data_IF_562000847205
#
_entry.id   IF_562000847205
#
_cell.length_a   1.000
_cell.length_b   1.000
_cell.length_c   1.000
_cell.angle_alpha   90.00
_cell.angle_beta   90.00
_cell.angle_gamma   90.00
#
_symmetry.space_group_name_H-M   'P 1'
#
loop_
_entity.id
_entity.type
_entity.pdbx_description
1 polymer ?
#
# COMPACT_ATOMS: atom_id res chain seq x y z
N UNK A 1 7.41 2.94 -35.02
CA UNK A 1 7.58 1.95 -33.52
C UNK A 1 8.84 1.53 -32.94
N UNK A 2 9.38 2.01 -31.86
CA UNK A 2 10.85 1.35 -32.01
C UNK A 2 11.25 -0.08 -31.68
N UNK A 3 11.69 -0.91 -32.68
CA UNK A 3 12.26 -2.40 -32.84
C UNK A 3 13.75 -1.98 -31.94
N UNK A 4 14.21 -0.61 -31.92
CA UNK A 4 15.66 -0.72 -31.17
C UNK A 4 15.65 -0.13 -29.56
N UNK A 5 16.64 -0.35 -29.23
CA UNK A 5 16.65 0.55 -27.57
C UNK A 5 16.70 1.96 -27.99
N UNK A 6 15.61 2.84 -26.97
CA UNK A 6 15.46 3.77 -26.85
C UNK A 6 15.75 4.64 -25.37
N UNK A 7 17.08 5.50 -25.62
CA UNK A 7 16.43 6.10 -24.55
C UNK A 7 15.74 7.40 -24.13
N UNK A 8 15.02 7.80 -23.08
CA UNK A 8 14.22 8.79 -23.42
C UNK A 8 14.49 9.47 -21.60
N UNK A 9 14.32 11.06 -21.50
CA UNK A 9 14.69 11.44 -20.17
C UNK A 9 15.61 10.66 -18.98
N UNK A 10 16.27 10.09 -19.64
CA UNK A 10 17.72 9.29 -18.24
C UNK A 10 17.13 7.77 -18.36
N UNK A 11 16.24 7.24 -18.79
CA UNK A 11 15.76 5.91 -19.03
C UNK A 11 15.61 5.17 -19.95
N UNK A 12 16.31 3.63 -20.68
CA UNK A 12 16.46 3.38 -21.27
C UNK A 12 15.39 2.15 -21.45
N UNK A 13 15.06 2.46 -22.67
CA UNK A 13 13.75 1.53 -23.48
C UNK A 13 14.23 0.39 -24.06
N UNK A 14 13.30 -0.45 -23.94
CA UNK A 14 13.55 -2.22 -25.05
C UNK A 14 12.27 -2.99 -25.28
N UNK A 15 11.51 -2.93 -26.34
CA UNK A 15 10.98 -3.97 -26.72
C UNK A 15 11.64 -5.77 -26.78
N UNK A 16 11.22 -6.47 -25.98
CA UNK A 16 11.19 -8.04 -25.86
C UNK A 16 10.67 -8.76 -26.33
N UNK A 17 10.93 -9.00 -28.05
CA UNK A 17 10.37 -9.58 -29.18
C UNK A 17 9.64 -11.40 -28.75
N UNK A 18 10.69 -11.89 -27.95
CA UNK A 18 9.86 -13.17 -27.32
C UNK A 18 9.01 -13.34 -26.31
N UNK A 19 9.07 -12.51 -24.97
CA UNK A 19 7.86 -12.38 -23.92
C UNK A 19 6.59 -11.32 -24.88
N UNK A 20 7.01 -10.59 -25.45
CA UNK A 20 6.21 -9.59 -26.19
C UNK A 20 5.80 -8.44 -24.83
N UNK A 21 6.66 -7.73 -24.09
CA UNK A 21 6.61 -7.17 -23.40
C UNK A 21 7.90 -5.63 -23.32
N UNK A 22 7.22 -4.79 -22.64
CA UNK A 22 8.55 -3.16 -23.11
C UNK A 22 8.78 -3.55 -22.07
N UNK A 23 10.39 -3.55 -21.69
CA UNK A 23 11.00 -3.06 -20.60
C UNK A 23 12.05 -1.77 -20.12
N UNK A 24 12.09 -1.31 -19.50
CA UNK A 24 12.99 -0.11 -18.92
C UNK A 24 13.79 -0.50 -18.13
N UNK A 25 14.71 0.24 -18.32
CA UNK A 25 16.01 0.55 -16.67
C UNK A 25 16.25 2.00 -16.28
N UNK A 26 16.97 1.97 -15.34
CA UNK A 26 17.61 3.42 -15.44
C UNK A 26 18.87 3.73 -16.44
N UNK A 27 19.05 4.96 -16.77
CA UNK A 27 20.52 5.11 -17.07
C UNK A 27 21.72 4.42 -16.24
N UNK A 28 22.55 4.83 -17.15
CA UNK A 28 23.61 4.44 -16.58
C UNK A 28 24.49 5.21 -15.65
N UNK A 29 23.95 6.57 -16.13
CA UNK A 29 24.27 7.79 -15.39
C UNK A 29 23.63 8.00 -14.08
N UNK A 30 22.65 7.33 -14.35
CA UNK A 30 20.93 7.71 -12.42
C UNK A 30 21.91 6.54 -11.78
N UNK A 31 22.55 5.32 -12.22
CA UNK A 31 23.17 4.15 -11.62
C UNK A 31 24.61 4.47 -10.85
N UNK A 32 25.24 5.19 -11.61
CA UNK A 32 27.15 5.88 -11.73
C UNK A 32 26.55 6.90 -9.94
N UNK A 33 25.63 7.74 -9.94
CA UNK A 33 25.24 8.35 -9.17
C UNK A 33 24.77 8.07 -8.22
N UNK A 34 23.59 6.94 -7.99
CA UNK A 34 23.27 6.25 -6.75
C UNK A 34 24.82 5.98 -6.02
N UNK A 35 25.22 4.83 -6.60
CA UNK A 35 26.25 4.37 -5.82
C UNK A 35 27.79 5.48 -5.38
N UNK A 36 27.78 6.81 -5.90
CA UNK A 36 28.77 7.70 -5.51
C UNK A 36 27.63 8.15 -4.32
N UNK A 37 26.70 8.80 -4.12
CA UNK A 37 26.17 9.10 -3.36
C UNK A 37 26.39 8.08 -2.13
N UNK A 38 25.84 6.98 -2.37
CA UNK A 38 25.80 5.90 -1.05
C UNK A 38 27.43 5.59 -0.67
N UNK A 39 28.67 6.12 -1.38
CA UNK A 39 29.29 5.62 -0.73
C UNK A 39 29.94 7.61 0.34
N UNK A 40 28.78 8.21 0.28
CA UNK A 40 29.32 9.44 1.00
C UNK A 40 28.57 9.41 1.87
N UNK A 41 27.43 8.77 2.46
CA UNK A 41 26.64 8.64 3.27
C UNK A 41 27.02 9.15 4.70
N UNK A 42 27.92 8.91 5.40
CA UNK A 42 28.63 9.19 6.82
C UNK A 42 29.19 10.47 6.50
N UNK A 43 28.86 11.30 5.74
CA UNK A 43 29.37 12.61 5.19
C UNK A 43 28.82 13.79 4.76
N UNK A 44 27.19 13.55 4.51
CA UNK A 44 26.06 14.09 4.22
C UNK A 44 25.57 15.58 5.06
N UNK A 45 25.69 16.02 3.82
CA UNK A 45 25.10 17.30 4.38
C UNK A 45 23.42 17.38 4.60
N UNK A 46 22.56 18.09 4.59
CA UNK A 46 21.28 17.94 4.67
C UNK A 46 20.81 17.96 3.35
N UNK A 47 21.01 19.04 2.73
CA UNK A 47 20.86 18.85 0.56
C UNK A 47 21.34 17.84 0.30
N UNK A 48 22.71 16.97 0.71
CA UNK A 48 23.18 16.02 0.41
C UNK A 48 22.17 14.74 0.41
N UNK A 49 21.77 14.72 1.76
CA UNK A 49 21.06 13.34 1.94
C UNK A 49 19.36 13.81 1.65
N UNK A 50 18.75 14.72 1.19
CA UNK A 50 17.20 15.04 0.79
C UNK A 50 17.56 14.64 -0.80
N UNK A 51 18.68 15.45 -1.69
CA UNK A 51 18.80 15.12 -2.88
C UNK A 51 19.04 13.61 -3.02
N UNK A 52 19.88 12.98 -2.35
CA UNK A 52 20.21 11.38 -2.43
C UNK A 52 18.78 10.86 -2.34
N UNK A 53 17.64 11.25 -1.23
CA UNK A 53 16.42 10.40 -1.24
C UNK A 53 15.52 10.67 -2.76
N UNK A 54 15.58 11.97 -3.46
CA UNK A 54 14.86 12.37 -4.43
C UNK A 54 15.57 11.60 -5.67
N UNK A 55 17.09 11.08 -5.66
CA UNK A 55 17.63 10.40 -6.64
C UNK A 55 16.75 9.01 -6.50
N UNK A 56 16.99 8.51 -5.32
CA UNK A 56 16.23 6.67 -4.86
C UNK A 56 14.51 7.20 -5.19
N UNK A 57 13.84 7.76 -5.21
CA UNK A 57 12.83 8.39 -5.66
C UNK A 57 12.63 7.96 -7.61
N UNK A 58 13.19 9.02 -7.94
CA UNK A 58 13.81 9.25 -9.44
C UNK A 58 14.38 7.59 -9.98
N UNK A 59 15.33 7.20 -9.70
CA UNK A 59 15.56 5.75 -9.97
C UNK A 59 14.31 4.76 -9.10
N UNK A 60 13.67 4.61 -8.56
CA UNK A 60 12.48 3.52 -8.21
C UNK A 60 10.87 4.10 -8.97
N UNK A 61 11.00 4.88 -9.63
CA UNK A 61 9.41 4.89 -10.74
C UNK A 61 10.05 4.13 -12.03
N UNK A 62 10.97 4.51 -12.12
CA UNK A 62 11.85 3.47 -13.36
C UNK A 62 11.48 2.37 -13.43
N UNK A 63 11.80 1.39 -12.51
CA UNK A 63 12.19 -0.20 -12.38
C UNK A 63 11.08 -0.49 -11.86
N UNK A 64 9.49 -0.19 -11.05
CA UNK A 64 8.72 -0.69 -10.77
C UNK A 64 8.99 -0.97 -9.39
N UNK A 65 9.88 0.05 -8.60
CA UNK A 65 9.81 -0.35 -7.10
C UNK A 65 8.97 0.20 -6.84
N UNK A 66 8.65 -0.40 -5.70
CA UNK A 66 7.62 -0.71 -4.78
C UNK A 66 7.79 0.80 -3.79
N UNK A 67 6.66 1.92 -4.43
CA UNK A 67 6.95 2.96 -4.04
C UNK A 67 6.27 3.10 -2.44
N UNK A 68 5.54 2.19 -2.00
CA UNK A 68 5.42 2.33 -0.38
C UNK A 68 6.59 1.53 0.34
N UNK A 69 7.20 1.19 0.15
CA UNK A 69 8.15 0.47 0.57
C UNK A 69 9.54 1.58 1.09
N UNK A 70 9.17 2.66 0.69
CA UNK A 70 10.07 3.91 0.56
C UNK A 70 10.00 4.89 1.79
N UNK A 71 8.66 4.44 2.17
CA UNK A 71 8.28 5.36 3.21
C UNK A 71 8.55 5.99 4.51
N UNK A 72 9.65 4.72 4.98
CA UNK A 72 10.93 5.38 6.40
C UNK A 72 11.76 6.09 5.53
N UNK A 73 11.94 6.65 4.29
CA UNK A 73 12.96 7.06 3.63
C UNK A 73 12.84 8.49 3.61
N UNK A 74 11.06 8.60 3.35
CA UNK A 74 10.17 9.67 2.92
C UNK A 74 10.24 10.13 4.50
N UNK A 75 10.07 9.65 5.36
CA UNK A 75 9.82 10.18 6.95
C UNK A 75 11.01 10.45 7.05
N UNK A 76 12.31 9.99 7.04
CA UNK A 76 13.73 10.66 7.65
C UNK A 76 13.77 11.86 6.53
N UNK A 77 13.01 12.28 5.12
CA UNK A 77 13.70 13.36 4.49
C UNK A 77 12.64 14.27 4.94
N UNK A 78 11.73 14.06 5.48
CA UNK A 78 10.67 15.16 5.96
C UNK A 78 11.18 15.30 7.44
N UNK A 79 12.41 15.06 8.03
CA UNK A 79 12.45 15.39 9.05
C UNK A 79 13.84 16.10 9.13
N UNK A 80 14.74 16.04 7.85
CA UNK A 80 15.49 16.61 7.86
C UNK A 80 15.34 17.79 6.79
N UNK A 81 13.73 18.21 6.24
CA UNK A 81 13.54 19.42 5.77
C UNK A 81 12.79 19.94 6.94
N UNK A 82 12.33 19.56 7.89
CA UNK A 82 11.30 20.49 9.13
C UNK A 82 12.11 21.01 9.93
N UNK A 83 13.58 20.21 9.78
CA UNK A 83 15.02 20.93 10.31
C UNK A 83 15.60 22.11 9.95
N UNK A 84 15.63 22.12 8.85
CA UNK A 84 16.21 23.10 7.87
C UNK A 84 15.24 24.32 7.81
N UNK A 85 13.79 24.03 7.13
CA UNK A 85 13.23 24.89 6.91
C UNK A 85 12.00 25.60 8.27
N UNK A 86 11.83 25.09 8.98
CA UNK A 86 11.01 25.41 10.09
C UNK A 86 12.36 25.58 11.47
N UNK A 87 13.02 25.25 11.65
CA UNK A 87 13.62 25.66 12.80
C UNK A 87 15.07 26.64 12.41
N UNK A 88 14.93 26.99 11.49
CA UNK A 88 16.12 27.94 10.59
C UNK A 88 17.37 27.35 10.75
N UNK A 89 17.73 25.99 9.95
CA UNK A 89 18.68 24.83 9.65
C UNK A 89 19.55 25.66 7.99
N UNK A 90 20.68 25.37 8.21
CA UNK A 90 21.19 25.51 6.83
C UNK A 90 21.45 24.39 6.46
N UNK A 91 21.05 24.32 4.66
CA UNK A 91 20.64 23.10 3.46
C UNK A 91 22.48 22.56 3.73
N UNK A 92 23.68 23.36 3.96
CA UNK A 92 24.49 22.62 3.52
C UNK A 92 25.75 22.56 4.92
N UNK A 93 25.11 22.47 6.07
CA UNK A 93 25.56 22.21 6.92
C UNK A 93 25.43 20.50 7.36
N UNK A 94 26.43 19.91 7.76
CA UNK A 94 26.84 18.50 7.92
C UNK A 94 25.43 17.87 8.77
N UNK A 95 24.62 16.71 8.07
CA UNK A 95 23.75 16.25 8.61
C UNK A 95 23.71 14.93 10.04
N UNK A 96 24.20 15.58 11.41
CA UNK A 96 24.13 15.66 12.18
C UNK A 96 24.44 13.88 12.60
N UNK A 97 23.66 13.05 12.13
CA UNK A 97 23.01 11.72 12.55
C UNK A 97 22.15 11.46 11.07
N UNK A 98 22.75 9.90 11.04
CA UNK A 98 22.00 9.10 10.63
C UNK A 98 21.21 7.83 11.29
N UNK A 99 20.30 7.40 11.34
CA UNK A 99 19.70 6.93 11.93
C UNK A 99 20.37 5.13 11.53
N UNK A 100 21.20 4.53 12.21
CA UNK A 100 21.04 2.71 11.59
C UNK A 100 19.77 2.31 10.51
N UNK A 101 18.63 2.53 11.15
CA UNK A 101 17.78 1.90 10.12
C UNK A 101 17.52 2.61 8.57
N UNK A 102 17.50 4.08 8.76
CA UNK A 102 17.52 4.45 7.80
C UNK A 102 18.50 4.34 7.17
N UNK A 103 19.70 4.13 7.30
CA UNK A 103 21.34 3.89 6.59
C UNK A 103 21.17 2.03 5.90
N UNK A 104 20.63 1.41 6.52
CA UNK A 104 20.30 0.16 6.62
C UNK A 104 19.35 0.08 5.35
N UNK A 105 18.11 0.86 5.38
CA UNK A 105 17.19 1.21 4.13
C UNK A 105 17.76 1.68 3.19
N UNK A 106 18.53 2.71 2.98
CA UNK A 106 19.65 3.73 1.97
C UNK A 106 20.23 2.16 1.32
N UNK A 107 20.91 1.51 1.86
CA UNK A 107 21.96 0.86 1.32
C UNK A 107 21.23 -0.37 0.47
N UNK A 108 20.05 -1.05 1.42
CA UNK A 108 19.36 -1.74 0.68
C UNK A 108 18.46 -1.51 -0.26
N UNK A 109 17.94 -0.24 -0.06
CA UNK A 109 17.31 -0.05 -1.84
C UNK A 109 18.14 0.61 -2.71
N UNK A 110 18.92 1.25 -2.57
CA UNK A 110 20.60 1.44 -3.54
C UNK A 110 20.71 0.46 -4.18
N UNK A 111 21.19 -0.61 -3.56
CA UNK A 111 21.56 -1.85 -3.93
C UNK A 111 20.70 -2.75 -4.96
N UNK A 112 19.72 -2.45 -4.40
CA UNK A 112 18.52 -2.74 -5.66
C UNK A 112 18.55 -2.59 -6.67
N UNK A 113 18.78 -1.04 -6.50
CA UNK A 113 18.43 0.03 -7.73
C UNK A 113 19.72 0.15 -8.54
N UNK A 114 21.10 -0.16 -7.99
CA UNK A 114 22.16 -0.55 -8.76
C UNK A 114 22.70 -1.85 -9.40
N UNK A 115 21.87 -2.83 -9.17
CA UNK A 115 21.51 -4.24 -10.27
C UNK A 115 21.58 -3.56 -11.94
N UNK A 116 20.72 -2.35 -11.92
CA UNK A 116 19.56 -1.67 -13.19
C UNK A 116 19.59 -2.94 -13.85
N UNK A 117 18.51 -4.10 -13.58
CA UNK A 117 17.74 -4.88 -14.76
C UNK A 117 16.95 -4.39 -15.14
N UNK A 118 16.72 -4.81 -16.59
CA UNK A 118 15.58 -4.59 -17.24
C UNK A 118 13.70 -4.97 -16.52
N UNK A 119 13.23 -3.68 -16.49
CA UNK A 119 12.08 -4.56 -15.47
C UNK A 119 10.69 -4.24 -16.31
N UNK A 120 9.98 -5.05 -16.49
CA UNK A 120 8.60 -4.85 -17.40
C UNK A 120 7.60 -3.48 -17.24
N UNK A 121 7.54 -3.10 -18.26
CA UNK A 121 6.26 -1.41 -17.96
C UNK A 121 5.09 -2.16 -17.48
N UNK A 122 4.81 -2.14 -16.46
CA UNK A 122 3.55 -2.02 -15.75
C UNK A 122 2.64 -2.22 -16.44
N UNK A 123 1.38 -3.44 -16.60
CA UNK A 123 0.23 -3.56 -17.77
C UNK A 123 -0.93 -2.62 -16.85
N UNK A 124 -1.55 -2.08 -18.28
CA UNK A 124 -3.15 -1.22 -17.45
C UNK A 124 -4.12 -2.27 -16.75
N UNK A 125 -4.17 -1.94 -15.17
CA UNK A 125 -4.95 -2.63 -14.96
C UNK A 125 -6.02 -1.92 -15.00
N UNK A 126 -7.03 -3.16 -15.54
CA UNK A 126 -8.62 -3.25 -15.99
C UNK A 126 -9.51 -3.26 -14.81
N UNK A 127 -10.09 -2.26 -14.05
CA UNK A 127 -11.58 -2.50 -13.10
C UNK A 127 -12.69 -2.33 -13.55
N UNK A 128 -13.61 -3.25 -12.98
CA UNK A 128 -14.91 -3.54 -13.46
C UNK A 128 -15.59 -3.61 -12.12
N UNK A 129 -17.13 -3.21 -12.38
CA UNK A 129 -18.17 -2.92 -11.24
C UNK A 129 -18.71 -4.70 -11.24
N UNK A 130 -18.39 -5.84 -11.90
CA UNK A 130 -19.41 -6.85 -12.20
C UNK A 130 -18.32 -8.01 -11.20
N UNK A 131 -19.19 -8.65 -10.28
CA UNK A 131 -18.64 -9.51 -8.97
C UNK A 131 -17.81 -10.64 -9.51
N UNK A 132 -18.41 -11.27 -11.09
CA UNK A 132 -18.07 -12.39 -12.04
C UNK A 132 -16.34 -12.11 -12.37
N UNK A 133 -16.18 -10.69 -12.94
CA UNK A 133 -14.57 -10.68 -12.81
C UNK A 133 -13.47 -10.47 -11.96
N UNK A 134 -13.64 -11.07 -10.32
CA UNK A 134 -13.07 -11.52 -9.73
C UNK A 134 -13.47 -12.98 -9.06
N UNK A 135 -12.66 -13.24 -9.14
CA UNK A 135 -12.69 -14.73 -8.23
C UNK A 135 -12.48 -14.74 -6.58
N UNK A 136 -12.66 -13.36 -5.95
CA UNK A 136 -12.77 -13.20 -4.55
C UNK A 136 -13.51 -11.67 -4.45
N UNK A 137 -14.73 -11.39 -3.99
CA UNK A 137 -15.01 -10.29 -3.08
C UNK A 137 -14.97 -10.17 -1.24
N UNK A 138 -14.00 -9.79 -1.04
CA UNK A 138 -13.89 -9.82 0.37
C UNK A 138 -14.61 -8.10 1.19
N UNK A 139 -15.51 -8.01 1.96
CA UNK A 139 -15.60 -7.58 2.68
C UNK A 139 -15.05 -7.02 4.17
N UNK A 140 -14.35 -5.84 4.35
CA UNK A 140 -13.35 -6.35 6.07
C UNK A 140 -14.31 -5.18 6.81
N UNK A 141 -14.10 -5.27 7.74
CA UNK A 141 -14.55 -3.81 9.06
C UNK A 141 -13.43 -4.22 10.19
N UNK A 142 -13.07 -3.19 10.85
CA UNK A 142 -12.42 -3.18 12.33
C UNK A 142 -12.80 -2.21 13.52
N UNK A 143 -13.04 -2.69 14.45
CA UNK A 143 -13.40 -2.13 15.26
C UNK A 143 -12.32 -2.08 16.45
N UNK A 144 -12.12 -1.55 17.23
CA UNK A 144 -11.40 -1.15 19.21
C UNK A 144 -11.24 -2.64 19.38
N UNK A 145 -12.06 -3.87 18.92
CA UNK A 145 -12.11 -5.18 19.69
C UNK A 145 -11.40 -5.90 18.53
N UNK A 146 -11.64 -5.97 17.55
CA UNK A 146 -10.67 -6.60 16.57
C UNK A 146 -11.28 -6.41 15.09
N UNK A 147 -11.50 -7.80 14.24
CA UNK A 147 -11.87 -7.28 12.88
C UNK A 147 -12.54 -8.64 12.32
N UNK A 148 -13.47 -7.97 11.61
CA UNK A 148 -14.39 -9.09 11.20
C UNK A 148 -14.57 -8.92 9.30
N UNK A 149 -14.50 -10.04 8.58
CA UNK A 149 -14.35 -10.31 7.37
C UNK A 149 -15.48 -11.26 6.86
N UNK A 150 -15.68 -11.07 5.76
CA UNK A 150 -16.87 -12.04 4.68
C UNK A 150 -16.19 -12.05 3.53
N UNK A 151 -15.75 -13.34 3.19
CA UNK A 151 -15.26 -13.47 1.87
C UNK A 151 -16.38 -14.13 0.88
N UNK A 152 -16.17 -14.01 -0.04
CA UNK A 152 -17.31 -14.07 -0.82
C UNK A 152 -16.36 -14.69 -2.38
N UNK A 153 -16.35 -16.11 -2.80
CA UNK A 153 -16.20 -17.10 -3.92
C UNK A 153 -17.20 -16.56 -5.05
N UNK A 154 -17.02 -16.15 -6.30
CA UNK A 154 -17.82 -15.66 -7.22
C UNK A 154 -18.08 -16.67 -8.10
N UNK A 155 -17.22 -17.87 -7.82
CA UNK A 155 -17.31 -18.74 -8.82
C UNK A 155 -17.97 -20.03 -8.72
N UNK A 156 -17.57 -20.60 -6.71
CA UNK A 156 -17.67 -21.47 -6.46
C UNK A 156 -19.32 -21.05 -5.47
N UNK A 157 -19.41 -20.21 -5.50
CA UNK A 157 -20.11 -19.05 -4.76
C UNK A 157 -20.00 -19.75 -2.99
N UNK A 158 -19.12 -20.26 -2.22
CA UNK A 158 -18.31 -20.17 -0.89
C UNK A 158 -18.14 -19.14 -0.36
N UNK A 159 -18.58 -19.10 0.71
CA UNK A 159 -18.58 -17.78 1.66
C UNK A 159 -18.42 -17.97 2.78
N UNK A 160 -17.06 -17.01 3.26
CA UNK A 160 -16.14 -17.31 4.70
C UNK A 160 -16.42 -16.51 5.43
N UNK A 161 -17.13 -16.25 6.62
CA UNK A 161 -16.83 -15.20 7.44
C UNK A 161 -15.70 -15.75 8.41
N UNK A 162 -14.99 -14.22 8.55
CA UNK A 162 -13.80 -14.54 9.54
C UNK A 162 -13.78 -13.52 10.58
N UNK A 163 -13.56 -13.46 11.75
CA UNK A 163 -13.34 -12.79 12.58
C UNK A 163 -12.44 -13.28 13.97
N UNK A 164 -11.48 -11.76 14.34
CA UNK A 164 -10.24 -12.35 15.13
C UNK A 164 -9.80 -10.92 16.00
N UNK A 165 -9.92 -11.20 17.24
CA UNK A 165 -9.67 -10.32 18.21
C UNK A 165 -8.07 -9.51 18.27
N UNK A 166 -7.88 -7.95 18.67
CA UNK A 166 -6.96 -7.65 18.38
C UNK A 166 -5.63 -8.08 19.48
N UNK A 167 -4.83 -8.56 19.34
CA UNK A 167 -3.66 -8.38 20.17
C UNK A 167 -3.35 -7.64 21.13
N UNK A 168 -3.10 -7.57 22.57
CA UNK A 168 -2.89 -6.15 23.29
C UNK A 168 -2.20 -5.07 22.42
N UNK A 169 -1.14 -5.03 21.61
CA UNK A 169 -1.05 -3.97 20.83
C UNK A 169 -1.80 -2.81 20.47
N UNK A 170 -3.44 -3.72 19.75
CA UNK A 170 -4.26 -2.87 19.25
C UNK A 170 -5.24 -2.55 20.25
N UNK A 171 -5.36 -3.53 21.30
CA UNK A 171 -6.51 -3.69 22.45
C UNK A 171 -5.57 -2.57 23.65
N UNK A 172 -6.55 -1.20 23.72
CA UNK A 172 -6.63 -0.39 24.10
C UNK A 172 -6.40 -0.83 25.50
N UNK A 173 -4.93 -0.91 26.42
CA UNK A 173 -5.44 -1.56 27.57
C UNK A 173 -6.10 -0.76 28.46
N UNK A 174 -7.27 -1.24 28.71
CA UNK A 174 -8.10 -0.46 29.42
C UNK A 174 -7.77 1.26 29.16
N UNK A 175 -7.77 1.69 28.14
CA UNK A 175 -7.62 3.81 28.12
C UNK A 175 -8.85 3.96 28.68
N UNK A 176 -8.25 4.36 30.05
CA UNK A 176 -9.43 5.23 30.63
C UNK A 176 -9.25 6.93 29.44
N UNK A 177 -10.09 6.95 28.46
CA UNK A 177 -9.82 8.09 27.28
C UNK A 177 -9.51 9.39 28.48
N UNK A 178 -9.17 9.91 27.44
CA UNK A 178 -9.44 11.61 28.22
C UNK A 178 -11.28 11.77 28.45
N UNK A 179 -12.00 12.43 29.41
CA UNK A 179 -13.28 12.68 29.51
C UNK A 179 -13.31 13.46 28.71
N UNK A 180 -12.76 14.16 27.25
CA UNK A 180 -12.95 14.97 26.49
C UNK A 180 -13.28 14.70 24.80
N UNK A 181 -14.88 14.28 24.44
CA UNK A 181 -15.35 13.91 23.25
C UNK A 181 -14.04 14.24 21.78
N UNK A 182 -13.57 15.37 22.17
CA UNK A 182 -12.73 15.65 20.90
C UNK A 182 -11.53 15.06 20.76
N UNK A 183 -10.81 14.74 21.85
CA UNK A 183 -9.77 13.92 22.15
C UNK A 183 -9.98 12.58 21.64
N UNK A 184 -11.10 11.92 22.04
CA UNK A 184 -11.74 10.72 21.95
C UNK A 184 -11.86 10.50 20.45
N UNK A 185 -12.05 11.55 19.73
CA UNK A 185 -12.45 11.16 18.12
C UNK A 185 -11.37 11.34 17.74
N UNK A 186 -10.25 12.12 17.88
CA UNK A 186 -8.84 11.87 17.76
C UNK A 186 -7.83 10.77 17.58
N UNK A 187 -8.24 9.94 18.68
CA UNK A 187 -7.53 8.61 19.09
C UNK A 187 -7.99 7.80 18.53
N UNK A 188 -9.56 8.01 18.39
CA UNK A 188 -10.34 6.47 17.46
C UNK A 188 -9.79 6.83 16.23
N UNK A 189 -9.69 8.04 15.36
CA UNK A 189 -9.50 8.37 14.01
C UNK A 189 -7.45 7.88 13.79
N UNK A 190 -7.08 7.60 14.93
CA UNK A 190 -5.79 7.07 14.74
C UNK A 190 -5.80 5.81 14.82
N UNK A 191 -6.88 5.21 15.89
CA UNK A 191 -6.68 3.85 15.81
C UNK A 191 -7.52 3.31 14.46
N UNK A 192 -8.34 3.95 13.91
CA UNK A 192 -9.28 3.20 12.87
C UNK A 192 -7.97 3.47 11.38
N UNK A 193 -6.95 4.42 11.52
CA UNK A 193 -5.79 4.90 9.99
C UNK A 193 -5.39 3.59 10.09
N UNK A 194 -5.08 2.83 11.52
CA UNK A 194 -4.38 1.28 11.65
C UNK A 194 -4.92 0.08 11.40
N UNK A 195 -5.75 0.52 12.01
CA UNK A 195 -6.96 -1.26 12.08
C UNK A 195 -7.46 -1.51 11.01
N UNK A 196 -7.94 -0.70 10.19
CA UNK A 196 -8.24 -1.44 8.77
C UNK A 196 -7.24 -1.61 8.25
N UNK A 197 -6.01 -0.97 7.69
CA UNK A 197 -5.37 -1.52 6.50
C UNK A 197 -4.86 -3.37 7.30
N UNK A 198 -4.43 -2.86 8.45
CA UNK A 198 -3.93 -4.33 9.26
C UNK A 198 -4.68 -5.42 9.29
N UNK A 199 -5.72 -5.14 9.15
CA UNK A 199 -7.68 -6.44 9.31
C UNK A 199 -6.93 -6.44 7.65
N UNK A 200 -7.04 -5.89 6.82
CA UNK A 200 -7.38 -5.66 5.67
C UNK A 200 -5.44 -6.49 4.78
N UNK A 201 -4.76 -6.55 5.51
CA UNK A 201 -3.31 -7.53 5.41
C UNK A 201 -3.45 -8.86 6.02
N UNK A 202 -3.82 -8.95 7.44
CA UNK A 202 -4.22 -9.95 7.82
C UNK A 202 -5.19 -11.24 7.04
N UNK A 203 -6.48 -10.86 6.68
CA UNK A 203 -7.10 -11.52 5.94
C UNK A 203 -6.64 -11.71 5.04
N UNK A 204 -5.89 -11.20 4.17
CA UNK A 204 -5.26 -11.46 2.42
C UNK A 204 -4.13 -12.70 2.77
N UNK A 205 -3.19 -11.95 4.38
CA UNK A 205 -2.31 -13.30 4.00
C UNK A 205 -2.76 -14.72 4.63
N UNK A 206 -3.95 -14.22 5.65
CA UNK A 206 -4.54 -15.91 5.78
C UNK A 206 -4.77 -16.63 4.65
N UNK A 207 -5.42 -15.82 3.99
CA UNK A 207 -6.46 -16.52 2.70
C UNK A 207 -5.20 -16.79 1.98
N UNK A 208 -4.19 -16.50 1.65
CA UNK A 208 -3.12 -16.93 0.99
C UNK A 208 -2.14 -18.00 1.79
N UNK A 209 -1.90 -17.87 2.89
CA UNK A 209 -1.21 -18.83 3.57
C UNK A 209 -2.17 -20.67 3.52
N UNK A 210 -3.85 -20.22 3.29
CA UNK A 210 -4.72 -21.43 3.22
C UNK A 210 -4.84 -22.09 2.26
N UNK A 211 -3.65 -21.27 0.77
CA UNK A 211 -4.26 -21.63 -0.21
C UNK A 211 -5.23 -21.28 -1.13
N UNK A 212 -6.14 -20.46 -1.04
CA UNK A 212 -7.08 -19.40 -1.54
C UNK A 212 -6.81 -18.64 -2.58
N UNK A 213 -5.50 -17.93 -1.87
CA UNK A 213 -4.68 -16.86 -3.18
C UNK A 213 -4.01 -17.85 -4.15
N UNK A 214 -3.84 -17.81 -5.24
CA UNK A 214 -3.48 -18.19 -6.32
C UNK A 214 -2.96 -17.62 -7.21
N UNK A 215 -1.58 -17.90 -7.92
CA UNK A 215 -1.20 -16.86 -8.79
C UNK A 215 -2.47 -16.39 -10.01
N UNK A 216 -2.67 -15.49 -10.67
CA UNK A 216 -3.72 -15.29 -11.75
C UNK A 216 -4.79 -14.31 -11.07
N UNK A 217 -5.08 -14.81 -9.90
CA UNK A 217 -5.92 -14.51 -9.25
C UNK A 217 -6.77 -13.06 -9.43
N UNK A 218 -8.36 -12.39 -9.31
CA UNK A 218 -8.35 -11.09 -9.06
C UNK A 218 -9.42 -10.76 -7.87
N UNK A 219 -8.72 -10.19 -6.57
CA UNK A 219 -9.87 -10.28 -5.55
C UNK A 219 -10.05 -8.46 -5.42
N UNK A 220 -11.49 -8.14 -5.06
CA UNK A 220 -11.55 -7.10 -4.85
C UNK A 220 -12.18 -7.02 -3.01
N UNK A 221 -11.65 -6.01 -2.53
CA UNK A 221 -11.57 -6.30 -1.34
C UNK A 221 -12.63 -4.52 -0.63
N UNK A 222 -13.43 -4.83 -0.07
CA UNK A 222 -14.29 -3.78 0.07
C UNK A 222 -14.29 -3.31 1.57
N UNK A 223 -14.18 -2.03 1.62
CA UNK A 223 -14.09 -1.42 2.97
C UNK A 223 -14.56 0.01 3.17
N UNK A 224 -15.17 0.10 4.40
CA UNK A 224 -15.09 1.85 4.43
C UNK A 224 -14.23 2.73 4.73
N UNK A 225 -13.10 2.38 4.81
CA UNK A 225 -12.08 3.14 5.30
C UNK A 225 -11.64 3.65 3.59
N UNK A 226 -11.93 4.92 3.51
CA UNK A 226 -11.51 5.74 2.25
C UNK A 226 -10.29 6.07 2.00
N UNK A 227 -9.36 6.42 2.69
CA UNK A 227 -7.73 6.22 2.55
C UNK A 227 -7.19 5.10 1.82
N UNK A 228 -7.47 3.86 2.54
CA UNK A 228 -7.34 2.96 1.55
C UNK A 228 -7.73 2.72 -0.29
N UNK A 229 -8.92 3.16 0.46
CA UNK A 229 -9.34 3.14 -1.17
C UNK A 229 -8.84 4.16 -2.15
N UNK A 230 -8.75 5.21 -1.76
CA UNK A 230 -8.52 6.97 -2.87
C UNK A 230 -6.77 6.47 -3.14
N UNK A 231 -5.82 6.01 -2.15
CA UNK A 231 -4.44 5.73 -2.10
C UNK A 231 -4.96 4.98 -3.58
N UNK A 232 -5.06 3.90 -4.04
CA UNK A 232 -5.24 3.63 -5.39
C UNK A 232 -4.99 4.32 -6.68
N UNK A 233 -5.64 5.50 -7.03
CA UNK A 233 -5.62 6.47 -7.90
C UNK A 233 -4.52 6.78 -8.20
N UNK A 234 -3.48 6.76 -7.66
CA UNK A 234 -1.99 7.26 -8.09
C UNK A 234 -1.40 5.40 -8.81
N UNK A 235 0.01 5.61 -9.17
CA UNK A 235 1.16 4.59 -9.81
C UNK A 235 0.08 3.44 -9.87
N UNK A 236 -0.85 3.28 -11.32
CA UNK A 236 -1.63 2.47 -11.70
C UNK A 236 -2.24 1.58 -10.70
N UNK A 237 -3.01 1.77 -9.45
CA UNK A 237 -3.21 1.18 -8.70
C UNK A 237 -2.89 0.75 -7.21
N UNK A 238 -1.56 1.35 -7.01
CA UNK A 238 -0.50 1.24 -6.29
C UNK A 238 0.00 2.32 -5.65
N UNK A 239 -1.03 3.50 -5.78
CA UNK A 239 0.04 4.74 -5.68
C UNK A 239 -0.06 5.17 -3.89
N UNK A 240 -1.06 4.63 -3.66
CA UNK A 240 -0.93 5.15 -1.78
C UNK A 240 0.48 5.13 -0.93
N UNK A 241 0.98 5.93 -1.29
CA UNK A 241 2.22 6.45 0.19
C UNK A 241 1.58 7.44 1.47
N UNK A 242 0.95 6.53 2.36
CA UNK A 242 0.49 7.28 3.51
C UNK A 242 1.61 7.97 4.73
N UNK A 243 0.73 8.65 5.62
CA UNK A 243 1.67 8.80 7.05
C UNK A 243 1.34 7.51 7.56
N UNK A 244 0.47 6.64 7.46
CA UNK A 244 0.24 5.50 8.47
C UNK A 244 1.09 4.12 7.98
N UNK A 245 1.63 3.44 8.85
CA UNK A 245 2.88 2.53 8.65
C UNK A 245 1.76 1.30 7.77
N UNK A 246 0.56 0.68 8.34
CA UNK A 246 -0.23 -0.09 8.20
C UNK A 246 -0.67 -0.28 6.99
N UNK A 247 -1.18 1.08 6.37
CA UNK A 247 -1.50 1.21 5.32
C UNK A 247 -0.70 0.88 4.07
N UNK A 248 0.63 1.57 4.57
CA UNK A 248 2.00 1.34 3.24
C UNK A 248 2.05 -0.01 3.18
N UNK A 249 2.17 -0.66 4.77
CA UNK A 249 2.76 -2.17 4.45
C UNK A 249 1.63 -3.01 4.05
N UNK A 250 0.08 -2.49 3.74
CA UNK A 250 -0.51 -2.97 3.15
C UNK A 250 -0.39 -3.05 1.51
N UNK A 251 -0.14 -1.51 0.95
CA UNK A 251 0.60 -1.29 -0.06
C UNK A 251 1.63 -1.74 -0.83
N UNK A 252 2.64 -1.98 0.16
CA UNK A 252 3.80 -3.05 0.12
C UNK A 252 3.90 -4.32 -0.42
N UNK A 253 3.07 -4.54 0.22
CA UNK A 253 1.81 -6.73 0.29
C UNK A 253 1.48 -6.42 -1.20
N UNK A 254 0.29 -5.59 -1.43
CA UNK A 254 -0.41 -5.94 -2.28
C UNK A 254 0.50 -5.97 -3.49
N UNK A 255 1.17 -4.84 -4.07
CA UNK A 255 1.86 -4.73 -4.87
C UNK A 255 3.26 -5.73 -5.01
N UNK A 256 3.41 -6.02 -4.13
CA UNK A 256 4.62 -7.55 -4.00
C UNK A 256 3.95 -8.96 -4.71
N UNK A 257 2.83 -8.85 -4.62
CA UNK A 257 1.66 -10.18 -4.76
C UNK A 257 1.49 -9.91 -6.47
N UNK A 258 1.31 -8.64 -7.01
CA UNK A 258 1.01 -7.87 -8.39
C UNK A 258 2.16 -8.50 -9.32
N UNK A 259 3.59 -8.04 -8.57
CA UNK A 259 4.02 -8.11 -9.68
C UNK A 259 5.12 -9.12 -9.48
N UNK A 260 4.96 -9.96 -8.56
CA UNK A 260 6.23 -11.14 -8.21
C UNK A 260 5.34 -12.36 -8.15
N UNK A 261 3.96 -12.75 -7.50
CA UNK A 261 3.09 -13.98 -7.14
C UNK A 261 1.73 -13.66 -8.28
N UNK A 262 1.52 -12.97 -9.08
CA UNK A 262 0.36 -12.45 -10.17
C UNK A 262 -0.89 -12.84 -9.38
N UNK A 263 -0.88 -11.89 -7.60
CA UNK A 263 -2.05 -11.67 -7.36
C UNK A 263 -2.86 -10.59 -7.73
N UNK A 264 -3.94 -9.86 -7.71
CA UNK A 264 -4.67 -8.67 -8.16
C UNK A 264 -5.13 -8.33 -7.24
N UNK A 265 -5.14 -7.69 -6.27
CA UNK A 265 -5.81 -7.27 -5.23
C UNK A 265 -6.13 -5.34 -5.37
N UNK A 266 -7.56 -5.18 -5.56
CA UNK A 266 -8.05 -3.94 -5.57
C UNK A 266 -9.12 -3.71 -4.72
N UNK A 267 -9.21 -2.24 -4.25
CA UNK A 267 -10.11 -2.06 -3.11
C UNK A 267 -11.01 -1.15 -3.76
N UNK A 268 -12.22 -1.46 -2.99
CA UNK A 268 -13.50 -1.22 -3.23
C UNK A 268 -14.25 -0.26 -1.97
N UNK A 269 -14.67 1.13 -2.25
CA UNK A 269 -15.26 1.78 -0.69
C UNK A 269 -17.22 1.37 -0.57
N UNK A 270 -17.10 0.87 0.34
CA UNK A 270 -18.92 0.99 0.54
C UNK A 270 -19.00 1.69 1.57
N UNK A 271 -20.22 2.25 2.15
CA UNK A 271 -20.35 3.12 3.37
C UNK A 271 -20.24 2.05 4.76
N UNK A 272 -19.73 2.24 5.63
CA UNK A 272 -20.08 1.11 7.06
C UNK A 272 -21.03 0.72 7.08
N UNK A 273 -22.54 1.83 7.22
CA UNK A 273 -23.96 0.92 7.43
C UNK A 273 -24.69 -0.04 6.15
N UNK A 274 -23.66 -0.20 5.57
CA UNK A 274 -23.87 -1.09 3.99
C UNK A 274 -22.52 -2.07 4.05
N UNK A 275 -22.13 -1.68 5.02
CA UNK A 275 -20.91 -3.15 5.02
C UNK A 275 -21.40 -4.53 5.71
N UNK A 276 -21.65 -5.24 5.26
CA UNK A 276 -21.63 -6.87 6.15
C UNK A 276 -20.73 -7.45 6.95
N UNK A 277 -19.36 -6.78 7.08
CA UNK A 277 -18.32 -7.35 7.97
C UNK A 277 -18.65 -6.03 9.49
N UNK A 278 -19.42 -5.31 9.10
CA UNK A 278 -19.42 -4.31 10.88
C UNK A 278 -20.18 -5.09 11.83
N UNK A 279 -21.14 -5.52 11.99
CA UNK A 279 -21.19 -6.61 12.90
C UNK A 279 -20.10 -7.52 13.36
N UNK A 280 -19.69 -8.39 12.55
CA UNK A 280 -18.77 -9.24 12.48
C UNK A 280 -17.35 -8.74 13.75
N UNK A 281 -17.06 -7.30 13.31
CA UNK A 281 -15.45 -6.88 13.60
C UNK A 281 -16.31 -6.60 15.63
N UNK A 282 -17.53 -5.76 15.63
CA UNK A 282 -18.30 -5.36 17.10
C UNK A 282 -18.31 -6.62 17.94
N UNK A 283 -19.30 -7.62 17.21
CA UNK A 283 -19.39 -9.06 18.06
C UNK A 283 -18.31 -10.02 17.91
N UNK A 284 -17.40 -10.26 18.56
CA UNK A 284 -16.15 -10.88 18.79
C UNK A 284 -16.00 -12.28 20.23
N UNK A 285 -16.32 -13.11 20.14
CA UNK A 285 -16.28 -14.51 20.66
C UNK A 285 -14.41 -14.17 21.16
N UNK A 286 -14.50 -13.80 22.61
CA UNK A 286 -13.23 -13.69 23.32
C UNK A 286 -12.90 -14.81 23.92
N UNK A 287 -13.36 -15.78 23.28
CA UNK A 287 -13.10 -17.28 24.25
C UNK A 287 -11.48 -17.69 23.61
N UNK A 288 -10.71 -17.24 22.72
CA UNK A 288 -9.58 -17.33 22.31
C UNK A 288 -9.37 -16.04 21.79
N UNK A 289 -8.10 -15.24 22.50
CA UNK A 289 -7.95 -14.12 21.82
C UNK A 289 -6.51 -14.70 20.61
N UNK A 290 -6.35 -13.72 19.92
CA UNK A 290 -5.55 -13.93 19.12
C UNK A 290 -5.58 -14.67 17.64
N UNK A 291 -7.06 -15.46 17.81
CA UNK A 291 -6.95 -16.13 16.99
C UNK A 291 -7.80 -16.38 15.41
N UNK A 292 -7.72 -16.39 14.13
CA UNK A 292 -8.62 -16.35 13.36
C UNK A 292 -9.50 -17.45 13.29
N UNK A 293 -10.97 -16.61 13.06
CA UNK A 293 -12.10 -17.64 13.90
C UNK A 293 -13.19 -17.95 12.39
N UNK A 294 -13.76 -18.68 12.22
CA UNK A 294 -14.83 -18.90 10.72
C UNK A 294 -16.20 -18.95 11.89
N UNK A 295 -17.09 -18.17 11.57
CA UNK A 295 -18.48 -17.71 12.01
C UNK A 295 -19.37 -18.13 10.84
N UNK A 296 -20.47 -18.62 11.55
CA UNK A 296 -21.69 -19.25 10.58
C UNK A 296 -22.23 -17.78 10.45
N UNK A 297 -22.38 -17.33 9.04
CA UNK A 297 -23.10 -16.19 8.63
C UNK A 297 -25.10 -16.95 7.97
N UNK A 298 -25.83 -15.78 9.34
CA UNK A 298 -27.40 -16.20 8.83
C UNK A 298 -27.44 -15.40 7.33
N UNK A 299 -27.52 -16.12 6.42
CA UNK A 299 -28.26 -16.08 5.14
C UNK A 299 -28.17 -14.72 4.53
N UNK A 300 -26.99 -14.26 4.55
CA UNK A 300 -27.50 -12.30 4.34
C UNK A 300 -27.15 -12.44 2.82
N UNK A 301 -27.69 -11.67 2.18
CA UNK A 301 -26.97 -11.20 0.99
C UNK A 301 -26.65 -10.20 0.56
N UNK A 302 -25.12 -10.53 0.39
CA UNK A 302 -24.10 -9.71 0.50
C UNK A 302 -24.35 -8.56 -0.83
N UNK A 303 -23.88 -7.26 -0.35
CA UNK A 303 -23.93 -6.50 -1.91
C UNK A 303 -23.15 -6.45 -2.92
N UNK A 304 -23.40 -5.88 -3.90
CA UNK A 304 -22.28 -6.08 -5.55
C UNK A 304 -21.21 -4.62 -5.60
N UNK A 305 -20.47 -5.13 -6.17
CA UNK A 305 -19.24 -4.28 -6.69
C UNK A 305 -19.84 -3.09 -7.35
N UNK A 306 -21.25 -3.30 -8.18
CA UNK A 306 -22.00 -2.14 -8.66
C UNK A 306 -22.47 -1.08 -7.21
N UNK A 307 -22.64 -1.09 -6.00
CA UNK A 307 -22.78 -0.56 -5.41
C UNK A 307 -21.59 0.37 -4.67
N UNK A 308 -20.58 -0.41 -4.76
CA UNK A 308 -19.05 -0.22 -3.76
C UNK A 308 -18.77 1.40 -4.82
N UNK A 309 -17.69 2.07 -5.26
CA UNK A 309 -16.70 3.04 -5.06
C UNK A 309 -15.29 2.60 -5.71
N UNK A 310 -14.93 2.74 -6.55
CA UNK A 310 -13.65 2.67 -6.84
C UNK A 310 -12.74 3.60 -8.06
N UNK A 311 -11.46 4.28 -7.02
CA UNK A 311 -11.12 5.72 -7.99
C UNK A 311 -10.52 5.02 -9.34
N UNK A 312 -10.36 3.71 -9.43
CA UNK A 312 -9.98 3.35 -11.26
C UNK A 312 -10.87 3.12 -11.72
N UNK A 313 -12.36 3.35 -11.77
CA UNK A 313 -13.30 3.11 -12.61
C UNK A 313 -13.74 4.82 -12.95
N UNK A 314 -12.89 5.95 -12.45
CA UNK A 314 -12.89 6.96 -12.82
C UNK A 314 -12.50 7.35 -14.46
N UNK A 315 -13.05 7.97 -15.30
CA UNK A 315 -12.46 7.87 -16.59
C UNK A 315 -11.25 9.23 -16.27
N UNK A 316 -10.58 9.39 -17.50
CA UNK A 316 -9.26 10.08 -17.54
C UNK A 316 -9.69 11.63 -16.95
N UNK A 317 -10.83 12.24 -17.67
CA UNK A 317 -11.22 13.48 -17.24
C UNK A 317 -11.86 13.80 -16.14
N UNK A 318 -12.27 13.12 -15.27
CA UNK A 318 -12.75 12.98 -14.03
C UNK A 318 -11.20 13.13 -12.91
N UNK A 319 -10.32 12.47 -13.31
CA UNK A 319 -9.39 12.43 -12.72
C UNK A 319 -8.62 14.07 -12.93
N UNK A 320 -8.36 14.39 -13.54
CA UNK A 320 -7.96 15.91 -13.74
C UNK A 320 -8.72 17.05 -12.90
N UNK A 321 -10.30 16.95 -12.97
CA UNK A 321 -10.86 17.80 -12.31
C UNK A 321 -10.66 18.22 -10.61
N UNK A 322 -10.50 17.50 -9.67
CA UNK A 322 -9.74 17.24 -8.47
C UNK A 322 -8.62 17.62 -8.25
N UNK A 323 -7.43 17.65 -8.99
CA UNK A 323 -6.13 17.39 -8.62
C UNK A 323 -6.29 19.52 -8.72
N UNK A 324 -6.99 20.17 -9.07
CA UNK A 324 -7.57 21.71 -8.71
C UNK A 324 -8.39 22.25 -8.22
N UNK A 325 -9.23 21.03 -6.83
CA UNK A 325 -10.22 21.46 -5.95
C UNK A 325 -9.28 21.71 -4.40
#
# INVERSE_FOLDING_TARGET
MAEQSDVFLGEEYRYEPMEHVRKVRNSIKTVAKLRIAMRKAHYYTCRQFVSFVSLILFAAHTVNLKPASLFFLLKAYRAVYVTVCNTGGEWDAPLPHISPRVYEHLQRTTSVLATNEYAPIAPVIRVTVEDRDYDWVIYTDSSDRGWGVICQNTHTQEVIALQKEWMDELQCGKYRGPTDEYQAFLFNKKHSAHAEPRAAREVLEYLKEIGRLVAGMRVALVTDHEAIVRAQRKLNGFGGIGRGTDLNLLYEMVYKWFHCEQVLVLFFYLPGPQNPADQLSRVIDSSNCGEIRRVQLDGRQLPTLRNCYCPLLETEGERVSILWG
#
